data_IF_851707325104
#
_entry.id   IF_851707325104
#
_cell.length_a   1.000
_cell.length_b   1.000
_cell.length_c   1.000
_cell.angle_alpha   90.00
_cell.angle_beta   90.00
_cell.angle_gamma   90.00
#
_symmetry.space_group_name_H-M   'P 1'
#
loop_
_entity.id
_entity.type
_entity.pdbx_description
1 polymer ?
#
# COMPACT_ATOMS: atom_id res chain seq x y z
N UNK A 1 -43.74 -10.66 3.90
CA UNK A 1 -43.54 -10.95 1.60
C UNK A 1 -41.89 -10.32 1.43
N UNK A 2 -41.03 -10.63 1.32
CA UNK A 2 -40.25 -9.38 1.27
C UNK A 2 -39.49 -8.79 -0.30
N UNK A 3 -39.91 -7.99 -0.32
CA UNK A 3 -38.77 -7.36 -1.51
C UNK A 3 -37.75 -7.33 -2.09
N UNK A 4 -37.76 -7.80 -3.28
CA UNK A 4 -36.61 -8.44 -3.97
C UNK A 4 -35.55 -7.05 -4.17
N UNK A 5 -34.93 -7.31 -3.26
CA UNK A 5 -33.51 -5.89 -3.63
C UNK A 5 -33.23 -6.35 -5.28
N UNK A 6 -33.50 -5.72 -6.14
CA UNK A 6 -32.79 -5.74 -7.72
C UNK A 6 -31.08 -4.51 -7.41
N UNK A 7 -30.52 -4.86 -7.89
CA UNK A 7 -29.34 -4.20 -8.81
C UNK A 7 -28.89 -3.16 -7.84
N UNK A 8 -27.39 -3.77 -6.95
CA UNK A 8 -26.31 -3.04 -6.76
C UNK A 8 -24.81 -3.76 -8.13
N UNK A 9 -24.78 -2.84 -8.69
CA UNK A 9 -23.51 -3.05 -9.67
C UNK A 9 -22.03 -2.85 -8.71
N UNK A 10 -22.05 -4.60 -8.59
CA UNK A 10 -20.55 -4.28 -7.46
C UNK A 10 -19.44 -4.46 -8.45
N UNK A 11 -19.17 -3.74 -9.74
CA UNK A 11 -18.01 -4.04 -10.54
C UNK A 11 -17.37 -2.87 -10.91
N UNK A 12 -17.20 -1.63 -10.41
CA UNK A 12 -16.26 -0.64 -10.73
C UNK A 12 -15.04 -0.09 -9.94
N UNK A 13 -14.57 -0.58 -9.28
CA UNK A 13 -13.62 0.15 -8.34
C UNK A 13 -12.34 -0.96 -8.25
N UNK A 14 -12.72 -1.95 -8.83
CA UNK A 14 -11.74 -3.54 -9.14
C UNK A 14 -10.80 -2.32 -9.93
N UNK A 15 -11.19 -2.23 -11.25
CA UNK A 15 -10.25 -1.81 -12.45
C UNK A 15 -8.98 -1.05 -11.87
N UNK A 16 -8.94 0.29 -11.23
CA UNK A 16 -7.99 0.90 -11.03
C UNK A 16 -7.40 0.06 -10.20
N UNK A 17 -7.89 -0.64 -9.17
CA UNK A 17 -6.74 -0.99 -8.13
C UNK A 17 -5.66 -2.61 -8.76
N UNK A 18 -6.64 -3.39 -9.82
CA UNK A 18 -6.21 -4.50 -10.40
C UNK A 18 -5.09 -4.02 -11.52
N UNK A 19 -5.17 -2.50 -11.98
CA UNK A 19 -4.29 -2.05 -12.80
C UNK A 19 -3.24 -1.33 -12.00
N UNK A 20 -3.19 -1.22 -11.18
CA UNK A 20 -1.95 -0.79 -9.99
C UNK A 20 -1.22 -1.79 -9.76
N UNK A 21 -1.71 -3.28 -9.59
CA UNK A 21 -1.25 -4.41 -8.77
C UNK A 21 -0.62 -4.84 -10.15
N UNK A 22 -1.28 -4.87 -11.50
CA UNK A 22 -0.37 -5.34 -12.50
C UNK A 22 1.09 -4.81 -12.91
N UNK A 23 1.19 -3.41 -12.15
CA UNK A 23 2.61 -3.19 -12.45
C UNK A 23 3.86 -4.08 -11.70
N UNK A 24 3.30 -4.50 -10.68
CA UNK A 24 4.16 -5.82 -10.01
C UNK A 24 3.83 -7.33 -10.53
N UNK A 25 2.99 -7.39 -10.89
CA UNK A 25 2.72 -8.59 -11.56
C UNK A 25 4.20 -9.90 -12.15
N UNK A 26 4.98 -8.72 -12.81
CA UNK A 26 6.58 -9.15 -13.59
C UNK A 26 7.60 -8.57 -12.66
N UNK A 27 7.25 -8.54 -11.89
CA UNK A 27 8.47 -7.80 -11.04
C UNK A 27 9.19 -9.07 -10.22
N UNK A 28 10.23 -9.25 -10.56
CA UNK A 28 10.94 -10.49 -9.02
C UNK A 28 10.61 -10.13 -7.80
N UNK A 29 10.25 -11.27 -7.21
CA UNK A 29 9.55 -11.27 -5.84
C UNK A 29 10.53 -10.85 -4.83
N UNK A 30 12.12 -10.87 -5.06
CA UNK A 30 13.25 -10.09 -4.36
C UNK A 30 13.04 -8.59 -4.80
N UNK A 31 12.96 -7.94 -5.53
CA UNK A 31 13.13 -6.99 -5.84
C UNK A 31 11.86 -6.40 -5.44
N UNK A 32 10.79 -6.74 -4.35
CA UNK A 32 9.53 -6.40 -3.97
C UNK A 32 9.55 -6.37 -2.66
N UNK A 33 10.08 -7.53 -2.36
CA UNK A 33 11.28 -7.75 -0.78
C UNK A 33 11.91 -6.67 -0.16
N UNK A 34 13.04 -6.24 -1.51
CA UNK A 34 13.62 -5.40 -0.83
C UNK A 34 12.63 -3.92 -1.53
N UNK A 35 12.28 -3.32 -2.04
CA UNK A 35 11.56 -2.07 -2.06
C UNK A 35 10.52 -2.03 -1.04
N UNK A 36 10.28 -3.38 -0.58
CA UNK A 36 9.63 -3.13 0.99
C UNK A 36 10.11 -2.44 2.16
N UNK A 37 11.03 -3.55 2.07
CA UNK A 37 11.87 -2.85 2.79
C UNK A 37 12.82 -1.45 3.34
N UNK A 38 12.86 -0.97 1.91
CA UNK A 38 13.43 0.39 1.36
C UNK A 38 12.11 1.70 2.05
N UNK A 39 11.13 1.01 1.34
CA UNK A 39 9.63 1.93 2.01
C UNK A 39 9.38 2.02 3.26
N UNK A 40 9.66 0.56 4.34
CA UNK A 40 9.75 0.33 5.52
C UNK A 40 10.85 1.20 6.24
N UNK A 41 11.99 1.46 5.91
CA UNK A 41 12.98 2.36 6.29
C UNK A 41 12.45 3.54 6.29
N UNK A 42 12.20 4.30 5.03
CA UNK A 42 11.96 5.55 4.71
C UNK A 42 10.45 5.83 5.52
N UNK A 43 9.59 5.07 5.94
CA UNK A 43 8.54 5.65 6.54
C UNK A 43 8.97 5.59 8.01
N UNK A 44 10.14 4.62 8.98
CA UNK A 44 10.79 4.68 10.18
C UNK A 44 11.49 6.34 10.04
N UNK A 45 11.85 6.53 8.81
CA UNK A 45 13.17 8.01 8.91
C UNK A 45 11.61 9.05 9.26
N UNK A 46 10.70 9.03 8.42
CA UNK A 46 9.47 10.27 8.14
C UNK A 46 9.28 10.38 9.73
N UNK A 47 8.40 9.66 10.02
CA UNK A 47 7.97 9.23 12.05
C UNK A 47 9.14 10.18 12.64
N UNK A 48 10.18 10.09 12.57
CA UNK A 48 11.62 9.96 13.56
C UNK A 48 11.14 11.47 13.46
N UNK A 49 11.50 12.20 12.14
CA UNK A 49 11.55 13.33 11.78
C UNK A 49 10.00 14.13 12.21
N UNK A 50 8.82 13.37 11.89
CA UNK A 50 7.97 14.23 12.64
C UNK A 50 7.84 14.17 13.88
N UNK A 51 8.77 13.67 14.61
CA UNK A 51 8.63 13.66 16.02
C UNK A 51 9.81 15.22 16.41
N UNK A 52 10.13 15.78 15.52
CA UNK A 52 11.52 16.75 15.58
C UNK A 52 10.77 18.26 15.18
N UNK A 53 9.57 17.58 14.14
CA UNK A 53 9.46 18.65 12.96
C UNK A 53 8.70 20.10 13.79
N UNK A 54 8.27 21.20 12.76
CA UNK A 54 7.65 22.25 12.66
C UNK A 54 6.10 22.35 12.23
N UNK A 55 5.21 22.38 12.72
CA UNK A 55 4.19 22.54 12.12
C UNK A 55 3.89 22.42 10.24
N UNK A 56 4.73 23.56 9.71
CA UNK A 56 4.56 23.15 8.25
C UNK A 56 4.89 21.43 7.97
N UNK A 57 6.16 21.12 8.03
CA UNK A 57 7.16 20.04 8.15
C UNK A 57 6.66 19.09 8.34
N UNK A 58 5.97 19.12 9.47
CA UNK A 58 4.79 17.84 9.84
C UNK A 58 3.92 17.41 9.02
N UNK A 59 2.93 18.26 8.29
CA UNK A 59 2.04 18.37 7.28
C UNK A 59 2.79 17.11 6.23
N UNK A 60 4.18 17.77 5.48
CA UNK A 60 4.34 17.03 4.57
C UNK A 60 5.10 15.92 5.13
N UNK A 61 5.21 15.67 5.93
CA UNK A 61 5.94 14.20 6.29
C UNK A 61 4.82 13.38 7.26
N UNK A 62 3.48 13.71 7.36
CA UNK A 62 2.58 12.75 7.47
C UNK A 62 1.44 12.32 6.24
N UNK A 63 1.52 13.38 5.14
CA UNK A 63 1.64 12.75 3.97
C UNK A 63 2.39 11.87 3.34
N UNK A 64 3.70 11.79 3.74
CA UNK A 64 4.39 11.01 3.28
C UNK A 64 4.61 9.43 3.77
N UNK A 65 4.33 9.72 4.94
CA UNK A 65 4.13 8.17 5.65
C UNK A 65 2.96 7.72 5.49
N UNK A 66 1.73 7.93 5.39
CA UNK A 66 0.17 7.68 4.72
C UNK A 66 0.80 7.34 3.67
N UNK A 67 1.54 7.90 2.58
CA UNK A 67 1.80 7.38 1.27
C UNK A 67 2.68 5.76 1.33
N UNK A 68 3.74 5.91 2.18
CA UNK A 68 4.19 4.91 2.74
C UNK A 68 3.95 3.35 2.71
N UNK A 69 2.83 3.78 3.87
CA UNK A 69 1.76 2.93 4.66
C UNK A 69 1.36 2.04 3.85
N UNK A 70 0.74 2.98 2.87
CA UNK A 70 -0.56 2.42 2.08
C UNK A 70 0.72 1.49 0.70
N UNK A 71 1.79 1.68 -0.06
CA UNK A 71 2.52 1.07 -0.82
C UNK A 71 3.07 0.00 0.15
N UNK A 72 3.46 -0.13 1.30
CA UNK A 72 3.58 -1.17 1.76
C UNK A 72 2.69 -2.38 1.94
N UNK A 73 1.33 -1.80 2.62
CA UNK A 73 0.13 -2.82 2.07
C UNK A 73 -0.25 -3.34 0.89
N UNK A 74 0.10 -2.64 -0.74
CA UNK A 74 0.09 -3.21 -1.90
C UNK A 74 1.02 -4.31 -1.96
N UNK A 75 2.52 -3.76 -1.62
CA UNK A 75 3.19 -5.06 -2.13
C UNK A 75 3.24 -6.27 -1.17
N UNK A 76 2.75 -6.07 0.19
CA UNK A 76 2.34 -7.39 1.07
C UNK A 76 1.27 -7.70 0.34
N UNK A 77 0.16 -7.83 0.02
CA UNK A 77 -0.73 -8.27 -0.72
C UNK A 77 -0.84 -8.96 -2.18
N UNK A 78 0.64 -8.35 -2.62
CA UNK A 78 0.98 -8.66 -3.84
C UNK A 78 2.02 -9.93 -3.19
N UNK A 79 2.48 -9.64 -2.70
CA UNK A 79 3.53 -10.95 -1.93
C UNK A 79 2.95 -12.07 -1.35
N UNK A 80 1.64 -11.70 -0.55
CA UNK A 80 0.45 -12.77 -0.41
C UNK A 80 0.26 -13.95 -1.51
N UNK A 81 -0.62 -12.75 -2.49
CA UNK A 81 -1.23 -13.65 -3.82
C UNK A 81 0.08 -14.69 -4.49
N UNK A 82 1.23 -14.40 -4.06
CA UNK A 82 2.63 -15.24 -4.28
C UNK A 82 2.52 -16.38 -3.92
N UNK A 83 2.25 -16.36 -2.48
CA UNK A 83 2.14 -17.44 -1.54
C UNK A 83 3.48 -17.07 -0.05
N UNK A 84 3.72 -15.82 -0.80
CA UNK A 84 5.16 -15.58 0.39
C UNK A 84 4.28 -14.82 1.63
N UNK A 85 4.14 -15.75 2.82
CA UNK A 85 3.90 -15.40 3.93
C UNK A 85 4.75 -14.46 4.84
N UNK A 86 6.08 -15.45 4.62
CA UNK A 86 7.05 -14.42 5.60
C UNK A 86 8.05 -13.73 4.80
N UNK A 87 8.06 -12.64 4.95
CA UNK A 87 8.73 -11.48 4.76
C UNK A 87 8.75 -10.74 5.86
N UNK A 88 9.95 -9.67 6.40
CA UNK A 88 10.28 -9.02 7.62
C UNK A 88 9.66 -7.58 7.58
#
# INVERSE_FOLDING_TARGET
MFPKLKNFPHKAQDSHYRAKLSRFQNVDTDVLISLYKDIEQSHKAIIKALDSASSTQTFYFSADAGNCAKTMVEIKNVLFSRGIRDFP
#
